data_IF_155181742188
#
_entry.id   IF_155181742188
#
_cell.length_a   1.000
_cell.length_b   1.000
_cell.length_c   1.000
_cell.angle_alpha   90.00
_cell.angle_beta   90.00
_cell.angle_gamma   90.00
#
_symmetry.space_group_name_H-M   'P 1'
#
loop_
_entity.id
_entity.type
_entity.pdbx_description
1 polymer ?
#
# COMPACT_ATOMS: atom_id res chain seq x y z
N UNK A 1 0.15 10.00 29.77
CA UNK A 1 0.24 8.32 28.53
C UNK A 1 0.17 8.99 27.48
N UNK A 2 1.04 8.62 27.08
CA UNK A 2 1.21 8.78 25.06
C UNK A 2 0.11 8.23 24.19
N UNK A 3 -0.60 8.85 23.91
CA UNK A 3 -1.67 8.26 23.14
C UNK A 3 -1.06 7.78 21.52
N UNK A 4 -1.04 6.64 21.60
CA UNK A 4 -0.62 5.96 20.21
C UNK A 4 -1.28 7.20 19.15
N UNK A 5 -0.93 7.94 17.97
CA UNK A 5 -1.55 8.41 17.08
C UNK A 5 -1.72 7.51 16.10
N UNK A 6 -1.37 6.15 15.87
CA UNK A 6 -1.38 5.61 14.71
C UNK A 6 -1.71 4.02 14.99
N UNK A 7 -2.55 3.57 14.18
CA UNK A 7 -2.77 1.75 13.85
C UNK A 7 -2.76 1.43 13.00
N UNK A 8 -2.29 0.18 13.11
CA UNK A 8 -2.19 -0.98 12.02
C UNK A 8 -2.70 -1.74 11.99
N UNK A 9 -3.27 -2.61 10.83
CA UNK A 9 -3.41 -3.85 10.53
C UNK A 9 -3.13 -4.60 9.78
N UNK A 10 -2.49 -5.75 10.22
CA UNK A 10 -2.31 -6.45 8.79
C UNK A 10 -2.64 -8.10 8.76
N UNK A 11 -2.32 -8.24 7.44
CA UNK A 11 -3.17 -9.33 7.21
C UNK A 11 -2.26 -10.76 6.38
N UNK A 12 -1.76 -12.04 6.18
CA UNK A 12 -1.37 -12.65 5.40
C UNK A 12 -1.81 -12.91 4.81
N UNK A 13 -1.81 -13.03 3.21
CA UNK A 13 -2.37 -13.27 2.14
C UNK A 13 -1.53 -14.21 1.29
N UNK A 14 -2.17 -15.82 0.97
CA UNK A 14 -1.74 -16.38 0.19
C UNK A 14 -1.12 -15.77 -1.19
N UNK A 15 -0.17 -14.90 -2.08
CA UNK A 15 0.13 -14.74 -3.72
C UNK A 15 -0.97 -15.47 -4.50
N UNK A 16 -0.85 -16.26 -4.56
CA UNK A 16 -1.72 -17.23 -5.84
C UNK A 16 -3.52 -16.83 -4.92
N UNK A 17 -3.96 -16.49 -4.86
CA UNK A 17 -5.25 -15.60 -4.27
C UNK A 17 -6.02 -15.27 -4.91
N UNK A 18 -6.94 -15.44 -5.57
CA UNK A 18 -8.00 -14.25 -6.62
C UNK A 18 -7.51 -12.87 -6.14
N UNK A 19 -7.57 -11.97 -7.86
CA UNK A 19 -7.50 -10.60 -7.44
C UNK A 19 -8.86 -10.19 -6.20
N UNK A 20 -9.97 -10.89 -6.46
CA UNK A 20 -11.81 -10.09 -6.14
C UNK A 20 -11.27 -10.94 -4.87
N UNK A 21 -10.53 -11.54 -4.12
CA UNK A 21 -10.24 -12.25 -3.01
C UNK A 21 -9.16 -11.33 -2.09
N UNK A 22 -7.95 -10.67 -2.86
CA UNK A 22 -7.41 -9.65 -2.21
C UNK A 22 -8.47 -8.37 -2.15
N UNK A 23 -8.84 -7.44 -3.37
CA UNK A 23 -9.91 -6.56 -2.99
C UNK A 23 -11.06 -6.57 -1.49
N UNK A 24 -11.28 -7.87 -1.69
CA UNK A 24 -12.42 -8.28 -0.59
C UNK A 24 -12.15 -7.99 1.20
N UNK A 25 -10.61 -8.52 0.93
CA UNK A 25 -9.96 -8.56 2.12
C UNK A 25 -9.39 -7.27 2.50
N UNK A 26 -8.87 -6.31 1.00
CA UNK A 26 -8.95 -4.78 1.17
C UNK A 26 -9.92 -3.99 2.27
N UNK A 27 -11.08 -4.24 1.60
CA UNK A 27 -12.34 -3.46 1.83
C UNK A 27 -12.59 -4.00 3.64
N UNK A 28 -12.64 -4.90 3.32
CA UNK A 28 -13.17 -5.72 5.12
C UNK A 28 -12.19 -5.10 5.97
N UNK A 29 -10.56 -4.87 6.02
CA UNK A 29 -9.22 -4.26 6.67
C UNK A 29 -9.51 -2.87 7.03
N UNK A 30 -10.53 -2.28 5.92
CA UNK A 30 -11.11 -0.81 5.78
C UNK A 30 -11.85 -0.40 6.62
N UNK A 31 -13.13 -1.08 6.34
CA UNK A 31 -14.00 -0.97 7.63
C UNK A 31 -13.81 -1.46 9.11
N UNK A 32 -12.89 -2.69 9.04
CA UNK A 32 -12.71 -2.53 10.63
C UNK A 32 -12.13 -1.33 10.87
N UNK A 33 -11.00 -0.88 10.39
CA UNK A 33 -10.27 -0.05 11.05
C UNK A 33 -10.93 0.98 11.14
N UNK A 34 -12.01 1.56 10.60
CA UNK A 34 -13.02 2.74 10.58
C UNK A 34 -13.70 2.45 11.84
N UNK A 35 -14.24 1.42 11.99
CA UNK A 35 -15.11 0.87 13.05
C UNK A 35 -14.11 1.24 14.56
N UNK A 36 -12.09 0.99 14.17
CA UNK A 36 -11.24 0.70 15.51
C UNK A 36 -11.21 2.27 15.71
N UNK A 37 -11.33 2.90 14.93
CA UNK A 37 -11.17 4.74 15.18
C UNK A 37 -11.84 5.08 15.78
N UNK A 38 -13.31 4.97 15.65
CA UNK A 38 -14.85 5.44 16.41
C UNK A 38 -14.36 4.90 18.22
N UNK A 39 -14.26 3.55 18.11
CA UNK A 39 -14.07 3.01 19.33
C UNK A 39 -13.36 3.87 20.22
N UNK A 40 -12.33 4.41 19.36
CA UNK A 40 -11.35 5.41 20.63
C UNK A 40 -11.43 6.54 20.30
N UNK A 41 -12.32 7.13 19.88
CA UNK A 41 -12.69 8.68 19.68
C UNK A 41 -12.20 9.29 18.53
N UNK A 42 -11.80 8.75 17.34
CA UNK A 42 -11.17 9.24 16.10
C UNK A 42 -11.94 9.39 15.41
N UNK A 43 -12.25 10.20 14.43
CA UNK A 43 -13.00 10.81 13.71
C UNK A 43 -12.12 9.61 12.07
N UNK A 44 -13.04 8.83 11.53
CA UNK A 44 -12.44 8.04 10.36
C UNK A 44 -11.69 9.02 9.62
N UNK A 45 -12.81 10.14 9.33
CA UNK A 45 -12.93 10.87 7.56
C UNK A 45 -11.22 11.96 7.83
N UNK A 46 -10.79 12.42 8.99
CA UNK A 46 -9.97 13.05 9.82
C UNK A 46 -8.60 12.20 9.07
N UNK A 47 -8.44 10.76 9.31
CA UNK A 47 -7.13 10.12 9.93
C UNK A 47 -6.83 9.97 8.03
N UNK A 48 -5.64 9.73 7.82
CA UNK A 48 -4.96 9.30 6.54
C UNK A 48 -4.57 8.08 6.72
N UNK A 49 -4.90 7.20 5.22
CA UNK A 49 -4.68 5.98 5.36
C UNK A 49 -3.63 5.45 4.62
N UNK A 50 -3.11 4.53 4.67
CA UNK A 50 -1.42 3.74 4.09
C UNK A 50 -1.59 2.32 4.00
N UNK A 51 -1.81 1.71 2.58
CA UNK A 51 -1.28 0.56 2.67
C UNK A 51 -0.12 0.40 2.24
N UNK A 52 0.34 -0.84 2.94
CA UNK A 52 1.86 -1.86 2.57
C UNK A 52 1.89 -2.52 1.92
N UNK A 53 2.32 -3.10 1.28
CA UNK A 53 2.38 -4.12 0.43
C UNK A 53 3.73 -5.39 0.83
N UNK A 54 4.54 -6.30 1.70
CA UNK A 54 5.42 -7.13 2.25
C UNK A 54 5.11 -8.37 0.93
N UNK A 55 6.45 -8.15 0.33
CA UNK A 55 6.05 -9.38 -0.52
C UNK A 55 6.93 -10.71 -0.54
N UNK A 56 6.79 -12.23 0.11
CA UNK A 56 7.68 -13.32 0.27
C UNK A 56 7.61 -13.84 -0.40
N UNK A 57 8.37 -15.35 -0.20
CA UNK A 57 8.15 -16.65 -1.58
C UNK A 57 6.90 -17.11 -1.93
N UNK A 58 6.20 -17.20 -1.17
CA UNK A 58 4.76 -17.63 -0.91
C UNK A 58 3.38 -16.45 -0.94
N UNK A 59 4.14 -15.71 0.02
CA UNK A 59 2.83 -14.99 0.56
C UNK A 59 3.04 -13.54 0.55
N UNK A 60 1.96 -12.20 1.01
CA UNK A 60 1.96 -11.45 0.96
C UNK A 60 1.51 -10.81 2.30
N UNK A 61 2.12 -9.57 2.72
CA UNK A 61 1.95 -9.14 3.73
C UNK A 61 1.31 -7.97 3.64
N UNK A 62 -0.28 -7.98 3.84
CA UNK A 62 -0.49 -6.50 3.64
C UNK A 62 -1.18 -5.35 4.86
N UNK A 63 -0.53 -4.66 5.22
CA UNK A 63 -0.55 -3.97 6.20
C UNK A 63 -1.79 -2.25 5.99
N UNK A 64 -2.73 -2.35 6.74
CA UNK A 64 -3.61 -1.07 6.84
C UNK A 64 -3.36 -0.37 7.76
N UNK A 65 -2.96 1.02 7.51
CA UNK A 65 -2.56 1.78 8.45
C UNK A 65 -3.23 3.21 8.29
N UNK A 66 -4.00 3.55 9.92
CA UNK A 66 -4.56 4.79 10.06
C UNK A 66 -3.70 5.61 10.92
N UNK A 67 -3.62 6.99 10.48
CA UNK A 67 -2.63 8.19 11.01
C UNK A 67 -3.30 9.27 12.01
N UNK A 68 -3.71 9.74 12.63
CA UNK A 68 -4.05 11.28 13.11
C UNK A 68 -3.15 11.79 14.30
N UNK A 69 -3.39 13.00 14.52
CA UNK A 69 -2.90 13.81 14.83
C UNK A 69 -0.93 14.08 14.57
N UNK A 70 -0.21 13.86 15.73
CA UNK A 70 0.91 14.42 15.31
C UNK A 70 1.63 12.87 14.37
N UNK A 71 1.37 11.15 14.17
CA UNK A 71 1.68 11.00 12.84
C UNK A 71 1.40 11.11 11.60
N UNK A 72 -0.29 12.00 11.78
CA UNK A 72 -0.27 12.25 10.02
C UNK A 72 0.36 13.67 9.92
N UNK A 73 0.56 14.35 10.86
CA UNK A 73 1.10 15.32 10.42
C UNK A 73 2.99 14.81 9.94
N UNK A 74 3.60 14.25 10.78
CA UNK A 74 4.51 13.25 10.36
C UNK A 74 5.02 13.17 8.81
N UNK A 75 4.21 12.27 8.64
CA UNK A 75 3.77 11.66 7.39
C UNK A 75 3.49 12.75 6.60
N UNK A 76 2.80 13.96 6.68
CA UNK A 76 2.56 14.64 5.31
C UNK A 76 3.73 15.60 5.53
N UNK A 77 4.44 15.73 6.58
CA UNK A 77 5.29 16.55 6.33
C UNK A 77 6.57 16.48 5.28
N UNK A 78 6.44 15.18 4.72
CA UNK A 78 7.64 15.28 3.80
C UNK A 78 9.16 14.94 4.65
N UNK A 79 8.94 14.91 5.47
CA UNK A 79 10.66 14.87 6.28
C UNK A 79 11.46 13.86 6.72
N UNK A 80 9.77 12.40 6.58
CA UNK A 80 10.71 11.02 6.76
C UNK A 80 9.88 10.15 5.63
N UNK A 81 10.47 10.82 4.25
CA UNK A 81 10.25 10.15 3.34
C UNK A 81 10.47 8.13 3.77
N UNK A 82 9.60 7.51 2.83
CA UNK A 82 10.00 6.21 2.62
C UNK A 82 11.09 6.16 1.63
N UNK A 83 11.91 4.71 2.23
CA UNK A 83 13.08 4.60 1.25
C UNK A 83 13.01 2.94 1.13
N UNK A 84 13.94 2.42 0.04
CA UNK A 84 14.13 0.99 -0.59
C UNK A 84 13.41 0.20 -0.56
N UNK A 85 12.83 -0.90 0.02
CA UNK A 85 11.90 -2.20 -0.24
C UNK A 85 10.48 -1.39 0.65
N UNK A 86 10.53 -0.67 1.68
CA UNK A 86 9.36 0.13 2.61
C UNK A 86 8.88 1.00 1.21
N UNK A 87 9.52 1.79 0.63
CA UNK A 87 9.26 2.54 -0.46
C UNK A 87 8.33 2.15 -1.50
N UNK A 88 9.13 0.86 -2.24
CA UNK A 88 8.28 0.14 -2.93
C UNK A 88 7.43 -0.92 -2.76
N UNK A 89 7.50 -1.23 -1.06
CA UNK A 89 6.15 -1.69 -0.69
C UNK A 89 4.40 -1.27 -0.40
N UNK A 90 5.23 0.50 -0.49
CA UNK A 90 3.96 1.63 -0.14
C UNK A 90 3.84 1.87 -1.84
N UNK A 91 4.77 2.31 -2.54
CA UNK A 91 4.24 2.37 -4.01
C UNK A 91 3.21 1.54 -4.90
N UNK A 92 3.84 0.54 -4.49
CA UNK A 92 3.06 -0.80 -4.93
C UNK A 92 1.64 -0.71 -4.66
N UNK A 93 1.44 -0.93 -3.03
CA UNK A 93 0.16 -1.43 -2.61
C UNK A 93 -1.27 0.49 -2.64
N UNK A 94 -0.28 1.50 -3.31
CA UNK A 94 -1.18 2.48 -3.31
C UNK A 94 -1.22 3.08 -4.92
N UNK A 95 -0.44 2.32 -5.46
CA UNK A 95 -0.48 2.54 -6.81
C UNK A 95 -1.55 3.45 -8.07
N UNK A 96 -2.45 2.39 -7.41
CA UNK A 96 -3.81 2.79 -8.20
C UNK A 96 -4.57 3.92 -7.66
N UNK A 97 -4.24 4.65 -6.77
CA UNK A 97 -4.74 6.43 -6.41
C UNK A 97 -3.98 7.22 -7.07
N UNK A 98 -3.07 6.56 -7.94
CA UNK A 98 -2.29 7.87 -8.87
C UNK A 98 -1.31 8.58 -7.67
N UNK A 99 -0.21 8.69 -8.56
CA UNK A 99 0.88 9.60 -8.87
C UNK A 99 0.77 10.48 -7.31
N UNK A 100 0.08 11.66 -7.17
CA UNK A 100 0.31 12.62 -6.31
C UNK A 100 -0.08 11.88 -4.79
N UNK A 101 -1.16 11.15 -4.53
CA UNK A 101 -2.17 10.33 -3.91
C UNK A 101 -0.68 9.34 -2.96
N UNK A 102 0.26 8.96 -3.73
CA UNK A 102 0.98 7.83 -3.73
C UNK A 102 2.01 7.99 -3.07
N UNK A 103 2.38 9.08 -3.63
CA UNK A 103 3.96 10.37 -3.33
C UNK A 103 3.56 11.18 -2.02
N UNK A 104 2.62 11.02 -1.55
CA UNK A 104 2.18 11.93 -0.45
C UNK A 104 1.87 11.00 0.17
N UNK A 105 1.07 9.53 0.49
CA UNK A 105 1.10 8.71 1.65
C UNK A 105 2.92 7.75 1.44
N UNK A 106 3.59 8.08 0.66
CA UNK A 106 5.09 7.39 0.95
C UNK A 106 5.88 8.23 1.56
N UNK A 107 5.66 9.26 1.69
CA UNK A 107 6.30 10.34 2.93
C UNK A 107 6.69 11.67 1.87
N UNK A 108 6.70 12.18 0.74
CA UNK A 108 7.33 12.82 0.11
C UNK A 108 6.70 14.21 -0.06
N UNK A 109 5.10 14.38 0.90
CA UNK A 109 5.03 15.64 0.93
C UNK A 109 4.31 16.42 -0.60
N UNK A 110 3.94 15.72 -1.14
CA UNK A 110 3.68 15.69 -2.94
C UNK A 110 4.91 16.18 -3.80
N UNK A 111 6.13 15.89 -3.23
CA UNK A 111 7.58 16.05 -4.42
C UNK A 111 7.53 14.72 -4.95
N UNK A 112 6.59 14.53 -6.33
CA UNK A 112 7.05 13.94 -7.51
C UNK A 112 7.90 13.62 -7.83
N UNK A 113 9.13 14.50 -8.15
CA UNK A 113 10.41 14.10 -8.90
C UNK A 113 11.52 13.54 -7.46
N UNK A 114 11.24 13.93 -6.31
CA UNK A 114 11.90 13.14 -5.56
C UNK A 114 11.92 12.05 -5.04
N UNK A 115 10.06 11.29 -4.82
CA UNK A 115 9.27 10.39 -5.17
C UNK A 115 9.93 9.57 -6.55
N UNK A 116 10.03 9.32 -7.62
CA UNK A 116 10.48 8.59 -9.10
C UNK A 116 11.41 8.57 -8.82
N UNK A 117 12.88 9.57 -8.09
CA UNK A 117 13.92 9.11 -8.37
C UNK A 117 14.16 8.09 -7.23
N UNK A 118 14.02 8.35 -5.98
CA UNK A 118 13.83 7.34 -5.10
C UNK A 118 13.03 5.64 -5.26
N UNK A 119 11.58 6.17 -5.77
CA UNK A 119 11.61 4.64 -6.29
C UNK A 119 12.37 4.22 -7.48
N UNK A 120 12.83 4.56 -8.28
CA UNK A 120 13.92 4.01 -9.03
C UNK A 120 15.16 3.07 -8.27
N UNK A 121 15.78 4.35 -8.13
CA UNK A 121 16.92 3.86 -7.16
C UNK A 121 16.87 2.83 -5.82
N UNK A 122 15.67 2.74 -5.75
CA UNK A 122 15.30 1.45 -4.47
C UNK A 122 15.06 0.21 -5.77
N UNK A 123 14.56 0.39 -6.43
CA UNK A 123 13.92 -0.56 -7.37
C UNK A 123 15.68 -1.09 -8.30
N UNK A 124 16.09 -0.28 -8.35
CA UNK A 124 17.72 -0.87 -9.08
C UNK A 124 18.47 -1.47 -8.03
N UNK A 125 18.71 -1.11 -6.81
CA UNK A 125 19.37 -2.11 -5.30
C UNK A 125 18.59 -3.09 -4.95
N UNK A 126 17.24 -3.23 -5.37
CA UNK A 126 16.55 -4.78 -5.61
C UNK A 126 16.96 -5.54 -6.64
N UNK A 127 17.32 -4.80 -8.20
CA UNK A 127 17.75 -5.51 -9.28
C UNK A 127 16.20 -5.96 -9.62
N UNK A 128 15.12 -4.83 -9.71
CA UNK A 128 13.70 -4.60 -9.92
C UNK A 128 13.55 -4.00 -11.40
N UNK A 129 12.66 -3.92 -12.53
CA UNK A 129 12.82 -3.00 -14.01
C UNK A 129 11.49 -2.36 -13.34
N UNK A 130 11.76 -1.21 -12.72
CA UNK A 130 10.74 -0.71 -12.30
C UNK A 130 10.87 0.83 -12.94
N UNK A 131 10.39 1.43 -13.81
CA UNK A 131 11.01 3.41 -14.06
C UNK A 131 9.83 4.45 -13.88
N UNK A 132 8.73 3.65 -13.54
CA UNK A 132 8.09 4.67 -12.86
C UNK A 132 6.52 4.02 -12.12
N UNK A 133 5.73 4.79 -11.40
CA UNK A 133 4.75 4.16 -10.52
C UNK A 133 3.96 3.78 -11.32
N UNK A 134 3.22 3.95 -13.04
CA UNK A 134 2.44 2.96 -13.98
C UNK A 134 2.93 1.28 -13.89
N UNK A 135 4.50 0.96 -13.45
CA UNK A 135 4.83 0.30 -13.61
C UNK A 135 4.27 -0.64 -12.51
N UNK A 136 4.07 -0.29 -11.43
CA UNK A 136 3.64 -1.19 -10.46
C UNK A 136 2.38 -1.34 -10.48
N UNK A 137 1.35 -0.59 -11.29
CA UNK A 137 -0.06 -0.91 -11.78
C UNK A 137 -0.21 -2.13 -12.79
N UNK A 138 0.79 -2.71 -13.31
CA UNK A 138 1.14 -4.23 -13.83
C UNK A 138 1.44 -5.28 -12.90
N UNK A 139 0.41 -5.98 -12.70
CA UNK A 139 0.71 -7.30 -12.14
C UNK A 139 -0.18 -7.41 -13.64
N UNK A 140 -0.36 -7.98 -15.11
CA UNK A 140 -0.92 -8.96 -15.87
C UNK A 140 -1.66 -9.88 -14.99
N UNK A 141 -3.28 -9.63 -14.88
CA UNK A 141 -3.79 -10.78 -15.25
C UNK A 141 -2.93 -11.91 -15.85
N UNK A 142 -2.42 -13.03 -15.09
CA UNK A 142 -2.36 -14.39 -15.98
C UNK A 142 -3.57 -15.34 -15.01
N UNK A 143 -5.10 -14.70 -15.07
CA UNK A 143 -6.09 -15.59 -15.83
C UNK A 143 -6.10 -15.86 -16.87
N UNK A 144 -4.84 -16.87 -17.83
CA UNK A 144 -4.93 -17.67 -18.90
C UNK A 144 -5.68 -18.93 -17.94
N UNK A 145 -7.28 -18.53 -18.01
CA UNK A 145 -7.83 -19.63 -18.21
C UNK A 145 -7.70 -20.44 -19.32
N UNK A 146 -7.33 -21.96 -19.39
CA UNK A 146 -7.12 -22.65 -20.69
C UNK A 146 -8.59 -22.67 -20.98
N UNK A 147 -9.28 -21.39 -21.76
CA UNK A 147 -10.20 -21.84 -22.78
C UNK A 147 -9.86 -23.17 -23.34
N UNK A 148 -10.80 -24.24 -23.95
CA UNK A 148 -10.74 -25.57 -24.52
C UNK A 148 -10.29 -26.22 -23.93
N UNK A 149 -10.97 -27.64 -23.77
CA UNK A 149 -12.01 -28.48 -24.21
C UNK A 149 -12.73 -29.40 -23.50
N UNK A 150 -13.69 -29.77 -22.59
CA UNK A 150 -14.30 -31.24 -22.68
C UNK A 150 -15.82 -31.07 -23.14
N UNK A 151 -15.99 -30.71 -24.28
CA UNK A 151 -17.12 -31.53 -24.97
C UNK A 151 -17.37 -33.40 -24.29
N UNK A 152 -17.69 -34.24 -23.75
CA UNK A 152 -18.65 -35.29 -24.22
C UNK A 152 -20.00 -35.36 -23.45
#
# INVERSE_FOLDING_TARGET
>A
MSKSTQAHLSVTLNKNLSLAHKEQTRKQKEYYMGAKLIEIGINPQQAVYRWSLKTNATEEIWTYSAYWGESKEQLLSGHLPLTGSELIDCARANASQGLAVTTQLCGYDGDTVAFEAALQAAAQEMGLAIASLPDLIQSKGLDVAPDTLSSL
#
